data_IF_824747223730
#
_entry.id   IF_824747223730
#
_cell.length_a   1.000
_cell.length_b   1.000
_cell.length_c   1.000
_cell.angle_alpha   90.00
_cell.angle_beta   90.00
_cell.angle_gamma   90.00
#
_symmetry.space_group_name_H-M   'P 1'
#
loop_
_entity.id
_entity.type
_entity.pdbx_description
1 polymer ?
#
# COMPACT_ATOMS: atom_id res chain seq x y z
N UNK A 1 2.87 -35.27 -28.15
CA UNK A 1 2.25 -33.91 -27.73
C UNK A 1 1.57 -34.56 -26.30
N UNK A 2 2.06 -34.27 -25.32
CA UNK A 2 1.56 -35.04 -24.06
C UNK A 2 -0.20 -34.16 -23.67
N UNK A 3 -1.12 -34.98 -23.08
CA UNK A 3 -2.13 -34.31 -22.86
C UNK A 3 -1.97 -33.00 -21.56
N UNK A 4 -0.94 -32.87 -20.65
CA UNK A 4 -0.80 -31.69 -20.13
C UNK A 4 -1.04 -30.30 -21.10
N UNK A 5 -0.09 -30.62 -22.26
CA UNK A 5 0.30 -29.62 -23.15
C UNK A 5 -1.13 -29.15 -23.90
N UNK A 6 -2.29 -30.03 -23.88
CA UNK A 6 -3.37 -29.70 -24.74
C UNK A 6 -4.27 -28.84 -23.59
N UNK A 7 -4.37 -29.11 -22.16
CA UNK A 7 -5.25 -28.52 -21.36
C UNK A 7 -4.58 -27.28 -20.75
N UNK A 8 -3.11 -27.19 -21.43
CA UNK A 8 -2.42 -25.73 -20.73
C UNK A 8 -3.04 -24.91 -21.89
N UNK A 9 -2.66 -25.41 -23.31
CA UNK A 9 -3.34 -24.58 -24.09
C UNK A 9 -4.85 -23.73 -24.08
N UNK A 10 -5.94 -24.63 -23.83
CA UNK A 10 -6.95 -24.53 -23.65
C UNK A 10 -7.64 -23.61 -22.83
N UNK A 11 -6.69 -23.71 -21.51
CA UNK A 11 -6.59 -23.20 -20.30
C UNK A 11 -6.27 -21.42 -20.84
N UNK A 12 -5.19 -20.73 -21.39
CA UNK A 12 -4.59 -20.32 -22.06
C UNK A 12 -5.69 -19.27 -22.73
N UNK A 13 -5.93 -20.26 -24.09
CA UNK A 13 -7.41 -19.57 -24.71
C UNK A 13 -8.30 -19.04 -23.82
N UNK A 14 -8.72 -20.13 -23.09
CA UNK A 14 -9.79 -18.83 -21.95
C UNK A 14 -9.49 -18.22 -21.25
N UNK A 15 -8.23 -18.19 -20.73
CA UNK A 15 -7.89 -16.80 -19.96
C UNK A 15 -8.13 -15.59 -20.88
N UNK A 16 -7.40 -15.66 -22.14
CA UNK A 16 -7.29 -14.71 -22.97
C UNK A 16 -8.56 -14.34 -23.83
N UNK A 17 -9.19 -15.06 -23.53
CA UNK A 17 -10.98 -14.78 -23.77
C UNK A 17 -11.39 -14.14 -22.95
N UNK A 18 -11.13 -14.52 -21.09
CA UNK A 18 -11.88 -13.73 -19.98
C UNK A 18 -11.46 -12.22 -19.91
N UNK A 19 -10.22 -12.39 -19.66
CA UNK A 19 -9.28 -11.20 -19.18
C UNK A 19 -8.21 -10.10 -20.12
N UNK A 20 -8.34 -11.11 -21.28
CA UNK A 20 -7.53 -10.59 -22.49
C UNK A 20 -6.15 -11.14 -22.26
N UNK A 21 -5.48 -11.08 -23.65
CA UNK A 21 -4.09 -10.85 -24.41
C UNK A 21 -2.80 -10.67 -22.90
N UNK A 22 -2.17 -11.38 -22.83
CA UNK A 22 -0.64 -10.63 -21.83
C UNK A 22 -0.40 -9.13 -22.29
N UNK A 23 -0.49 -9.11 -23.77
CA UNK A 23 -0.53 -7.94 -24.16
C UNK A 23 -1.26 -6.74 -23.68
N UNK A 24 -2.71 -6.92 -23.49
CA UNK A 24 -3.74 -5.76 -23.23
C UNK A 24 -3.46 -6.06 -21.79
N UNK A 25 -3.52 -6.95 -20.94
CA UNK A 25 -3.35 -6.58 -19.67
C UNK A 25 -2.25 -5.86 -18.92
N UNK A 26 -0.96 -6.06 -19.95
CA UNK A 26 0.33 -5.13 -19.59
C UNK A 26 -0.37 -3.66 -19.39
N UNK A 27 -1.18 -3.33 -20.81
CA UNK A 27 -1.38 -2.22 -21.40
C UNK A 27 -2.07 -1.61 -20.32
N UNK A 28 -3.73 -2.14 -19.75
CA UNK A 28 -3.88 -1.78 -18.76
C UNK A 28 -3.25 -1.71 -17.51
N UNK A 29 -2.40 -2.47 -16.81
CA UNK A 29 -1.15 -2.21 -15.81
C UNK A 29 -0.69 -0.84 -15.71
N UNK A 30 0.20 -1.00 -17.06
CA UNK A 30 0.70 0.39 -17.54
C UNK A 30 -0.37 1.93 -17.34
N UNK A 31 -1.14 1.70 -17.91
CA UNK A 31 -2.76 2.92 -17.66
C UNK A 31 -2.53 3.29 -16.03
N UNK A 32 -3.26 2.28 -15.34
CA UNK A 32 -3.18 2.49 -14.15
C UNK A 32 -1.94 3.15 -13.44
N UNK A 33 -0.60 2.81 -13.48
CA UNK A 33 0.88 3.00 -13.41
C UNK A 33 1.03 4.59 -13.38
N UNK A 34 0.48 4.98 -14.61
CA UNK A 34 0.39 6.18 -15.34
C UNK A 34 -0.54 6.69 -14.72
N UNK A 35 -1.31 6.63 -14.59
CA UNK A 35 -2.22 7.40 -13.42
C UNK A 35 -1.91 7.45 -11.80
N UNK A 36 -1.29 6.65 -11.26
CA UNK A 36 -0.87 6.24 -9.71
C UNK A 36 0.14 7.81 -9.90
N UNK A 37 1.15 7.54 -10.92
CA UNK A 37 2.16 8.62 -11.11
C UNK A 37 1.65 10.06 -11.19
N UNK A 38 1.28 10.29 -11.66
CA UNK A 38 0.22 11.50 -12.39
C UNK A 38 -0.41 11.98 -10.99
N UNK A 39 -1.44 11.25 -9.66
CA UNK A 39 -1.67 11.52 -8.54
C UNK A 39 -1.23 11.90 -7.57
N UNK A 40 0.33 11.15 -7.88
CA UNK A 40 0.96 11.10 -6.81
C UNK A 40 1.48 12.77 -5.97
N UNK A 41 2.00 12.60 -5.22
CA UNK A 41 2.58 13.63 -5.37
C UNK A 41 4.19 13.76 -3.86
N UNK A 42 4.75 14.96 -3.76
CA UNK A 42 6.10 14.49 -3.35
C UNK A 42 6.14 13.76 -1.54
N UNK A 43 4.88 13.86 -0.83
CA UNK A 43 4.27 13.00 0.27
C UNK A 43 3.43 11.97 0.67
N UNK A 44 3.03 12.11 -0.51
CA UNK A 44 1.42 10.72 -0.69
C UNK A 44 1.72 9.85 -1.78
N UNK A 45 1.80 8.62 -2.00
CA UNK A 45 1.77 8.15 -3.41
C UNK A 45 0.98 7.65 -3.67
N UNK A 46 0.25 7.56 -4.44
CA UNK A 46 -1.20 6.36 -4.79
C UNK A 46 -0.77 5.36 -5.57
N UNK A 47 -1.67 4.21 -5.08
CA UNK A 47 -0.74 2.89 -5.88
C UNK A 47 -2.41 2.25 -6.41
N UNK A 48 -2.99 1.99 -7.33
CA UNK A 48 -3.84 1.34 -8.16
C UNK A 48 -3.86 -0.02 -7.63
N UNK A 49 -4.64 -0.68 -6.71
CA UNK A 49 -4.51 -2.53 -6.22
C UNK A 49 -5.66 -3.01 -7.01
N UNK A 50 -5.52 -4.16 -6.26
CA UNK A 50 -6.63 -5.70 -6.51
C UNK A 50 -6.82 -5.54 -8.03
N UNK A 51 -7.85 -6.45 -8.25
CA UNK A 51 -7.85 -7.39 -9.58
C UNK A 51 -7.41 -6.14 -11.03
N UNK A 52 -8.25 -4.91 -10.66
CA UNK A 52 -8.23 -3.60 -11.84
C UNK A 52 -6.42 -3.38 -11.83
N UNK A 53 -6.09 -2.61 -10.75
CA UNK A 53 -4.50 -2.30 -10.49
C UNK A 53 -3.94 -3.67 -11.28
N UNK A 54 -3.84 -4.88 -11.08
CA UNK A 54 -3.71 -5.78 -12.05
C UNK A 54 -4.02 -5.70 -13.52
N UNK A 55 -4.70 -5.51 -13.70
CA UNK A 55 -4.83 -5.14 -15.35
C UNK A 55 -6.15 -6.04 -15.70
N UNK A 56 -7.12 -6.99 -14.79
CA UNK A 56 -7.54 -8.30 -14.82
C UNK A 56 -9.32 -6.79 -15.04
N UNK A 57 -9.70 -6.69 -15.80
CA UNK A 57 -10.74 -6.03 -16.19
C UNK A 57 -12.01 -7.31 -15.81
N UNK A 58 -12.38 -7.83 -14.49
CA UNK A 58 -13.19 -8.73 -13.97
C UNK A 58 -14.78 -7.63 -14.01
N UNK A 59 -15.87 -8.79 -14.16
CA UNK A 59 -16.81 -8.19 -14.07
C UNK A 59 -17.45 -7.53 -12.65
N UNK A 60 -18.22 -6.73 -12.15
CA UNK A 60 -18.39 -6.11 -10.64
C UNK A 60 -17.14 -5.98 -10.25
N UNK A 61 -15.81 -6.00 -10.58
CA UNK A 61 -14.48 -6.05 -9.58
C UNK A 61 -14.44 -4.19 -9.35
N UNK A 62 -14.51 -3.45 -8.02
CA UNK A 62 -14.05 -2.85 -7.36
C UNK A 62 -12.71 -2.02 -7.39
N UNK A 63 -12.81 -1.00 -7.31
CA UNK A 63 -11.62 -0.03 -7.52
C UNK A 63 -10.71 0.45 -6.28
N UNK A 64 -9.91 -0.51 -6.17
CA UNK A 64 -9.01 -0.28 -4.75
C UNK A 64 -7.77 0.58 -5.02
N UNK A 65 -7.66 1.78 -4.25
CA UNK A 65 -6.68 3.02 -4.76
C UNK A 65 -6.10 2.75 -2.98
N UNK A 66 -4.75 2.23 -2.69
CA UNK A 66 -3.87 2.58 -1.76
C UNK A 66 -3.25 4.03 -1.73
N UNK A 67 -3.26 4.73 -0.37
CA UNK A 67 -2.59 5.60 -0.48
C UNK A 67 -1.51 5.40 0.61
N UNK A 68 -0.07 6.02 0.20
CA UNK A 68 1.22 5.64 0.91
C UNK A 68 1.82 7.11 1.32
N UNK A 69 2.11 7.60 2.70
CA UNK A 69 2.99 8.52 2.92
C UNK A 69 4.44 8.14 2.52
N UNK A 70 5.06 9.33 2.22
CA UNK A 70 6.65 9.08 1.76
C UNK A 70 7.42 9.50 2.79
N UNK A 71 6.56 10.21 3.67
CA UNK A 71 7.40 10.58 5.20
C UNK A 71 8.19 9.48 5.98
N UNK A 72 7.01 8.32 6.32
CA UNK A 72 7.83 6.69 6.58
C UNK A 72 8.23 5.92 6.05
N UNK A 73 9.03 5.34 7.13
CA UNK A 73 10.01 4.19 7.03
C UNK A 73 9.80 3.20 7.82
N UNK A 74 9.19 1.53 7.59
CA UNK A 74 9.15 0.91 8.36
C UNK A 74 10.40 -0.22 7.70
N UNK A 75 10.70 -0.74 9.52
CA UNK A 75 11.66 -1.42 9.43
C UNK A 75 11.55 -2.60 10.34
N UNK A 76 11.96 -4.00 9.82
CA UNK A 76 12.20 -5.41 10.42
C UNK A 76 13.01 -4.84 11.78
N UNK A 77 12.10 -6.04 12.69
CA UNK A 77 13.13 -5.75 13.66
C UNK A 77 14.67 -6.06 13.80
N UNK A 78 15.65 -5.45 14.18
CA UNK A 78 17.17 -6.06 13.72
C UNK A 78 18.11 -5.38 12.79
N UNK A 79 16.78 -4.46 11.78
CA UNK A 79 17.27 -4.02 10.53
C UNK A 79 17.74 -2.37 10.90
N UNK A 80 17.87 -2.16 12.39
CA UNK A 80 18.06 -0.30 11.71
C UNK A 80 19.13 0.32 11.74
N UNK A 81 19.91 -0.06 10.75
CA UNK A 81 21.22 0.49 10.93
C UNK A 81 21.13 1.57 9.79
N UNK A 82 20.28 1.89 8.96
CA UNK A 82 19.77 2.99 7.95
C UNK A 82 19.70 4.16 8.52
N UNK A 83 20.65 4.91 8.58
CA UNK A 83 20.09 6.61 8.99
C UNK A 83 19.37 7.31 7.54
N UNK A 84 18.09 7.19 8.06
CA UNK A 84 17.36 7.54 7.37
C UNK A 84 16.31 9.39 7.95
N UNK A 85 16.08 10.24 7.17
CA UNK A 85 15.42 11.65 7.89
C UNK A 85 14.43 11.59 8.21
N UNK A 86 13.61 10.24 7.52
CA UNK A 86 11.99 10.29 8.06
C UNK A 86 11.82 9.72 9.05
N UNK A 87 10.58 9.47 9.45
CA UNK A 87 9.88 9.43 10.91
C UNK A 87 10.36 7.83 10.49
N UNK A 88 11.02 7.00 11.56
CA UNK A 88 11.10 5.70 11.42
C UNK A 88 10.19 4.73 12.64
N UNK A 89 10.01 3.65 12.06
CA UNK A 89 8.45 2.66 12.80
C UNK A 89 9.94 1.12 12.77
N UNK A 90 9.50 0.44 13.73
CA UNK A 90 9.84 -0.72 13.62
C UNK A 90 8.65 -1.60 14.06
N UNK A 91 8.59 -2.79 13.16
CA UNK A 91 7.84 -3.80 13.31
C UNK A 91 8.04 -4.45 14.73
N UNK A 92 7.07 -4.31 15.50
CA UNK A 92 7.09 -4.75 16.77
C UNK A 92 6.22 -6.37 17.11
N UNK A 93 7.08 -7.28 16.71
CA UNK A 93 6.27 -9.01 16.36
C UNK A 93 6.36 -9.54 17.75
N UNK A 94 6.51 -8.64 19.07
CA UNK A 94 6.15 -9.34 19.97
C UNK A 94 4.72 -9.38 20.42
N UNK A 95 3.95 -10.53 20.89
CA UNK A 95 2.91 -10.27 21.55
C UNK A 95 1.75 -10.19 20.67
N UNK A 96 2.21 -10.80 19.13
CA UNK A 96 0.99 -10.46 18.11
C UNK A 96 0.46 -11.47 17.41
N UNK A 97 -0.80 -11.75 16.95
CA UNK A 97 -1.41 -12.34 16.09
C UNK A 97 -0.66 -12.65 14.74
N UNK A 98 -0.44 -13.98 13.77
CA UNK A 98 -0.73 -13.88 12.38
C UNK A 98 -0.75 -12.66 12.01
N UNK A 99 -0.29 -12.27 10.67
CA UNK A 99 -0.93 -11.30 10.18
C UNK A 99 -1.06 -9.63 10.51
N UNK A 100 -0.86 -9.62 11.85
CA UNK A 100 -0.55 -8.40 12.34
C UNK A 100 1.00 -7.61 12.82
N UNK A 101 1.18 -6.63 13.18
CA UNK A 101 2.44 -6.49 13.83
C UNK A 101 1.99 -5.08 14.87
N UNK A 102 2.71 -4.45 15.63
CA UNK A 102 2.43 -3.00 16.13
C UNK A 102 3.34 -2.49 15.21
N UNK A 103 3.43 -1.38 15.18
CA UNK A 103 4.50 0.01 14.46
C UNK A 103 4.87 0.58 15.87
N UNK A 104 6.00 0.68 16.62
CA UNK A 104 6.89 1.29 17.53
C UNK A 104 7.82 2.07 16.82
N UNK A 105 7.90 3.30 17.42
CA UNK A 105 8.72 4.43 16.91
C UNK A 105 10.04 4.19 17.43
N UNK A 106 11.24 4.24 16.51
CA UNK A 106 12.42 3.73 16.86
C UNK A 106 13.00 4.32 17.85
N UNK A 107 12.93 5.95 17.31
CA UNK A 107 13.60 7.12 17.73
C UNK A 107 13.29 8.73 17.18
N UNK A 108 12.46 9.48 17.59
CA UNK A 108 12.79 11.07 17.07
C UNK A 108 10.91 11.44 17.55
N UNK A 109 10.70 11.14 18.75
CA UNK A 109 9.72 11.60 19.58
C UNK A 109 9.41 13.39 19.58
N UNK A 110 10.22 14.00 19.42
CA UNK A 110 10.71 15.30 19.67
C UNK A 110 10.43 15.86 18.15
N UNK A 111 10.71 15.33 17.55
CA UNK A 111 10.69 15.69 15.68
C UNK A 111 9.38 15.30 15.17
N UNK A 112 8.58 14.39 15.33
CA UNK A 112 7.64 14.31 15.53
C UNK A 112 6.25 15.30 14.95
N UNK A 113 5.77 15.27 13.82
CA UNK A 113 4.79 16.64 13.41
C UNK A 113 3.80 16.18 14.53
N UNK A 114 3.22 17.62 14.54
CA UNK A 114 2.14 17.57 15.70
C UNK A 114 0.83 17.07 15.31
N UNK A 115 0.51 16.88 14.17
CA UNK A 115 -0.59 15.23 13.32
C UNK A 115 -0.26 14.11 13.74
N UNK A 116 0.56 13.65 13.71
CA UNK A 116 0.93 12.10 14.00
C UNK A 116 1.38 12.22 15.97
N UNK A 117 1.78 13.25 16.46
CA UNK A 117 1.74 12.90 17.63
C UNK A 117 0.40 12.89 18.68
N UNK A 118 -0.95 13.17 18.22
CA UNK A 118 -1.93 12.55 18.23
C UNK A 118 -2.41 11.30 18.24
N UNK A 119 -1.41 10.53 17.28
CA UNK A 119 -1.98 9.05 17.33
C UNK A 119 -0.82 8.43 18.08
N UNK A 120 0.09 8.93 18.40
CA UNK A 120 1.02 8.04 19.21
C UNK A 120 0.17 7.36 20.72
N UNK A 121 0.10 5.97 21.36
CA UNK A 121 0.02 5.72 22.33
C UNK A 121 1.38 5.21 23.00
N UNK A 122 1.29 5.10 24.34
CA UNK A 122 2.26 4.40 24.82
C UNK A 122 1.87 3.05 25.59
N UNK A 123 2.33 1.92 25.44
CA UNK A 123 2.42 0.63 26.04
C UNK A 123 3.63 0.24 26.64
N UNK A 124 3.65 -0.08 27.83
CA UNK A 124 5.28 -1.26 27.91
C UNK A 124 6.46 0.12 28.01
N UNK A 125 6.31 1.79 28.37
CA UNK A 125 7.34 2.42 27.94
C UNK A 125 7.56 2.87 26.69
N UNK A 126 6.97 2.01 25.79
CA UNK A 126 7.19 1.70 24.00
C UNK A 126 5.90 2.76 23.24
N UNK A 127 6.58 3.42 22.69
CA UNK A 127 5.63 4.27 22.00
C UNK A 127 5.54 3.93 20.26
N UNK A 128 3.68 3.85 20.17
CA UNK A 128 3.12 2.86 18.97
C UNK A 128 2.36 3.66 18.20
N UNK A 129 2.20 3.74 16.83
CA UNK A 129 1.24 4.17 16.36
C UNK A 129 0.06 3.40 16.30
N UNK A 130 -0.90 4.29 16.70
CA UNK A 130 -2.65 3.78 16.31
C UNK A 130 -3.11 3.77 15.29
N UNK A 131 -3.56 2.74 14.35
CA UNK A 131 -3.98 2.80 13.06
C UNK A 131 -5.65 3.14 13.07
N UNK A 132 -6.27 3.15 14.37
CA UNK A 132 -7.50 3.31 14.74
C UNK A 132 -7.43 5.20 15.23
N UNK A 133 -6.64 5.36 15.30
CA UNK A 133 -6.46 6.82 15.70
C UNK A 133 -6.13 7.95 14.56
N UNK A 134 -4.92 7.36 13.67
CA UNK A 134 -4.64 7.93 12.68
C UNK A 134 -5.91 8.05 11.68
N UNK A 135 -6.64 7.12 11.36
CA UNK A 135 -7.87 7.05 10.50
C UNK A 135 -8.84 8.12 10.69
N UNK A 136 -9.26 7.74 12.50
CA UNK A 136 -10.00 8.75 12.79
C UNK A 136 -9.80 10.32 12.72
N UNK A 137 -8.25 10.90 12.38
CA UNK A 137 -7.42 11.97 12.46
C UNK A 137 -8.11 12.42 10.71
N UNK A 138 -7.75 11.71 9.91
CA UNK A 138 -7.79 11.52 8.78
C UNK A 138 -9.00 11.76 7.82
N UNK A 139 -10.07 11.26 9.04
CA UNK A 139 -11.63 11.14 8.48
C UNK A 139 -11.95 12.45 9.40
N UNK A 140 -11.51 13.41 10.06
CA UNK A 140 -11.33 14.85 10.42
C UNK A 140 -11.08 15.54 9.25
N UNK A 141 -9.44 15.72 9.24
CA UNK A 141 -9.47 16.50 8.02
C UNK A 141 -9.68 16.22 6.82
N UNK A 142 -10.45 15.22 6.48
CA UNK A 142 -11.15 14.91 5.10
C UNK A 142 -12.92 15.04 5.51
N UNK A 143 -12.88 16.12 6.28
CA UNK A 143 -14.64 15.30 7.08
C UNK A 143 -15.64 16.24 5.19
N UNK A 144 -14.82 16.68 4.90
CA UNK A 144 -15.77 17.15 3.47
C UNK A 144 -16.38 15.50 2.62
N UNK A 145 -15.37 14.74 2.85
CA UNK A 145 -15.64 13.55 1.88
C UNK A 145 -16.60 12.39 3.07
N UNK A 146 -16.62 12.92 4.09
CA UNK A 146 -17.82 11.56 4.84
C UNK A 146 -19.04 11.76 4.64
N UNK A 147 -19.73 12.74 3.60
CA UNK A 147 -20.56 12.33 3.06
C UNK A 147 -20.43 11.64 2.35
N UNK A 148 -19.76 11.55 1.29
CA UNK A 148 -19.21 10.76 0.29
C UNK A 148 -18.55 8.93 0.06
N UNK A 149 -18.59 8.86 1.67
CA UNK A 149 -18.72 7.12 1.92
C UNK A 149 -19.64 6.87 2.65
N UNK A 150 -19.41 5.27 1.82
CA UNK A 150 -20.71 4.46 1.90
C UNK A 150 -20.37 3.52 2.94
N UNK A 151 -19.33 2.72 3.47
CA UNK A 151 -18.83 2.69 4.59
C UNK A 151 -17.64 2.23 4.95
N UNK A 152 -17.45 1.63 6.10
CA UNK A 152 -15.97 2.04 6.73
C UNK A 152 -15.40 0.15 6.96
N UNK A 153 -14.97 0.10 6.33
CA UNK A 153 -14.44 -1.92 6.83
C UNK A 153 -12.90 -1.71 7.35
N UNK A 154 -12.22 -1.95 8.79
CA UNK A 154 -11.10 -2.16 8.43
C UNK A 154 -9.92 -0.88 8.82
N UNK A 155 -9.28 -1.33 7.78
CA UNK A 155 -8.31 0.14 7.06
C UNK A 155 -9.06 0.69 6.23
N UNK A 156 -9.92 -0.27 5.26
CA UNK A 156 -10.34 0.81 4.04
C UNK A 156 -11.79 1.75 4.18
N UNK A 157 -11.47 2.95 3.53
CA UNK A 157 -12.78 3.80 3.31
C UNK A 157 -13.37 3.41 2.16
N UNK A 158 -14.85 2.94 1.94
CA UNK A 158 -15.64 2.72 0.61
C UNK A 158 -16.57 4.41 0.25
N UNK A 159 -16.75 4.70 -1.18
CA UNK A 159 -17.02 5.68 -1.43
C UNK A 159 -18.82 5.05 -2.21
N UNK A 160 -19.74 5.56 -2.31
CA UNK A 160 -20.76 5.86 -3.00
C UNK A 160 -20.33 5.09 -4.22
N UNK A 161 -19.95 5.96 -4.76
CA UNK A 161 -19.42 5.01 -6.24
C UNK A 161 -18.96 3.58 -6.18
N UNK A 162 -18.09 2.82 -5.15
CA UNK A 162 -17.89 1.64 -5.15
C UNK A 162 -16.35 1.46 -5.28
N UNK A 163 -16.02 2.86 -5.29
CA UNK A 163 -14.18 2.84 -5.12
C UNK A 163 -13.70 2.76 -3.96
N UNK A 164 -13.12 2.11 -3.20
CA UNK A 164 -12.58 1.37 -2.06
C UNK A 164 -11.18 2.13 -2.46
N UNK A 165 -11.05 3.66 -1.34
CA UNK A 165 -10.20 3.87 -0.93
C UNK A 165 -9.77 3.02 0.23
N UNK A 166 -8.34 2.22 0.14
CA UNK A 166 -7.54 1.54 0.79
C UNK A 166 -6.51 2.79 1.45
N UNK A 167 -6.82 2.87 2.97
CA UNK A 167 -6.06 3.41 3.41
C UNK A 167 -5.41 2.92 4.31
N UNK A 168 -4.06 2.23 3.63
CA UNK A 168 -3.48 1.59 4.04
C UNK A 168 -1.96 2.27 4.40
N UNK A 169 -1.71 2.85 5.22
CA UNK A 169 -1.01 4.19 5.16
C UNK A 169 0.21 3.47 6.01
N UNK A 170 0.41 2.09 6.29
CA UNK A 170 1.46 1.45 7.15
C UNK A 170 1.89 0.59 5.96
N UNK A 171 1.40 -0.11 5.11
CA UNK A 171 2.07 -0.90 3.75
C UNK A 171 3.50 -0.33 3.28
N UNK A 172 4.01 0.51 3.38
CA UNK A 172 5.62 0.27 2.61
C UNK A 172 6.39 0.02 3.01
N UNK A 173 6.59 -0.73 3.64
CA UNK A 173 8.00 -1.78 4.18
C UNK A 173 7.76 -3.18 3.67
N UNK A 174 5.99 -3.45 3.39
CA UNK A 174 5.46 -5.04 3.20
C UNK A 174 5.60 -4.71 2.02
N UNK A 175 5.20 -4.19 1.06
CA UNK A 175 4.79 -4.08 0.02
C UNK A 175 6.59 -3.88 -1.10
N UNK A 176 7.23 -2.90 -0.62
CA UNK A 176 8.20 -2.83 -0.94
C UNK A 176 9.10 -3.93 -1.13
N UNK A 177 9.04 -5.16 0.38
CA UNK A 177 9.47 -6.40 0.27
C UNK A 177 8.55 -7.30 -0.60
N UNK A 178 7.37 -7.15 -0.80
CA UNK A 178 6.84 -8.31 -1.80
C UNK A 178 7.02 -7.67 -3.33
N UNK A 179 7.52 -6.44 -3.51
CA UNK A 179 7.16 -6.09 -4.92
C UNK A 179 8.69 -7.01 -5.32
N UNK A 180 10.02 -6.61 -4.10
CA UNK A 180 11.24 -7.49 -4.64
C UNK A 180 10.90 -9.12 -4.50
N UNK A 181 10.32 -9.66 -4.08
CA UNK A 181 10.17 -10.96 -4.12
C UNK A 181 9.33 -11.54 -5.12
N UNK A 182 8.11 -10.51 -5.76
CA UNK A 182 7.36 -10.95 -7.06
C UNK A 182 8.13 -10.87 -8.32
N UNK A 183 9.55 -10.58 -8.04
CA UNK A 183 10.88 -10.08 -9.11
C UNK A 183 10.31 -9.15 -10.08
N UNK A 184 9.50 -8.16 -9.61
CA UNK A 184 9.23 -6.36 -10.50
C UNK A 184 10.68 -5.94 -10.15
N UNK A 185 11.43 -6.11 -10.59
CA UNK A 185 12.78 -5.65 -10.93
C UNK A 185 13.13 -4.26 -10.46
N UNK A 186 14.06 -3.53 -9.83
CA UNK A 186 14.60 -1.82 -9.82
C UNK A 186 14.33 -1.07 -10.71
N UNK A 187 13.59 -1.44 -12.09
CA UNK A 187 13.87 -1.23 -13.43
C UNK A 187 12.07 -0.45 -13.57
N UNK A 188 11.30 -0.32 -12.97
CA UNK A 188 10.31 0.20 -13.20
C UNK A 188 9.78 1.12 -12.20
N UNK A 189 10.68 1.32 -11.25
CA UNK A 189 9.85 2.37 -10.14
C UNK A 189 11.23 3.25 -10.56
N UNK A 190 11.07 4.72 -10.66
CA UNK A 190 12.00 5.90 -10.56
C UNK A 190 13.07 5.46 -9.23
N UNK A 191 14.13 5.45 -10.10
CA UNK A 191 15.61 5.05 -9.03
C UNK A 191 15.72 5.96 -7.90
N UNK A 192 14.83 7.28 -8.12
CA UNK A 192 14.49 8.36 -7.12
C UNK A 192 13.85 8.03 -5.58
N UNK A 193 12.89 6.98 -5.75
CA UNK A 193 12.43 5.80 -4.50
C UNK A 193 13.58 4.94 -3.84
N UNK A 194 14.77 4.84 -4.31
CA UNK A 194 15.62 4.33 -3.85
C UNK A 194 17.14 5.00 -3.72
N UNK A 195 17.37 5.96 -4.83
CA UNK A 195 18.22 6.99 -3.80
C UNK A 195 18.28 7.79 -2.99
N UNK A 196 18.86 7.33 -1.90
CA UNK A 196 19.17 7.98 -0.62
C UNK A 196 19.99 9.18 -0.94
N UNK A 197 19.95 9.97 -1.61
CA UNK A 197 20.90 11.45 -1.55
C UNK A 197 20.16 12.46 -2.02
N UNK A 198 19.60 13.31 -0.29
CA UNK A 198 20.02 14.42 -0.53
C UNK A 198 19.68 14.74 1.05
#
# INVERSE_FOLDING_TARGET
MSHSNIESLHFYKYLSQKIGSVEIVRARRLSFIFSDLACSDKETYQITSGSRGEGLDLKDSDFDIMYIKSLFVVYEPGKNDVKDQRLQFVMDIEDTSPCFTHLRLNSMFDTLPYFYQQMMQQHRGKNFISSELYKSQILKENSSFLPMLNDIHGPCLTNYSGELFLFDYILLGIVLQMLRVLGYGSDLLPSELFSSSC
#
